data_IF_518061766167
#
_entry.id   IF_518061766167
#
_cell.length_a   1.000
_cell.length_b   1.000
_cell.length_c   1.000
_cell.angle_alpha   90.00
_cell.angle_beta   90.00
_cell.angle_gamma   90.00
#
_symmetry.space_group_name_H-M   'P 1'
#
loop_
_entity.id
_entity.type
_entity.pdbx_description
1 polymer ?
#
# COMPACT_ATOMS: atom_id res chain seq x y z
N UNK A 1 -29.36 -11.53 2.68
CA UNK A 1 -29.78 -12.29 4.04
C UNK A 1 -28.19 -11.77 4.72
N UNK A 2 -28.06 -11.32 6.15
CA UNK A 2 -27.13 -11.25 6.54
C UNK A 2 -26.14 -12.37 7.01
N UNK A 3 -25.08 -12.70 6.31
CA UNK A 3 -24.10 -13.91 6.71
C UNK A 3 -24.09 -13.63 8.29
N UNK A 4 -24.77 -14.84 8.76
CA UNK A 4 -24.68 -14.87 10.59
C UNK A 4 -23.50 -15.57 11.12
N UNK A 5 -22.19 -15.29 10.63
CA UNK A 5 -20.79 -15.52 11.16
C UNK A 5 -19.97 -13.72 10.78
N UNK A 6 -20.86 -12.59 10.49
CA UNK A 6 -20.12 -11.10 10.36
C UNK A 6 -20.74 -10.65 11.51
N UNK A 7 -19.47 -9.82 11.80
CA UNK A 7 -19.91 -8.93 13.16
C UNK A 7 -18.81 -7.23 12.65
N UNK A 8 -19.96 -6.23 13.28
CA UNK A 8 -19.65 -4.60 12.80
C UNK A 8 -18.78 -4.11 14.11
N UNK A 9 -18.36 -5.49 15.38
CA UNK A 9 -17.24 -4.88 16.51
C UNK A 9 -16.84 -6.14 16.37
N UNK A 10 -15.81 -6.00 17.52
CA UNK A 10 -14.44 -6.87 18.04
C UNK A 10 -15.82 -8.05 18.79
N UNK A 11 -15.57 -9.61 18.15
CA UNK A 11 -16.16 -10.48 18.86
C UNK A 11 -15.72 -10.86 19.99
N UNK A 12 -16.73 -10.56 21.48
CA UNK A 12 -16.53 -10.95 22.50
C UNK A 12 -15.59 -12.36 22.75
N UNK A 13 -15.98 -13.26 22.06
CA UNK A 13 -15.42 -14.62 22.16
C UNK A 13 -15.10 -14.73 20.17
N UNK A 14 -13.83 -14.54 19.81
CA UNK A 14 -12.82 -13.94 18.59
C UNK A 14 -12.82 -15.45 18.09
N UNK A 15 -12.61 -16.57 19.21
CA UNK A 15 -12.02 -17.66 18.45
C UNK A 15 -13.29 -18.36 18.46
N UNK A 16 -14.49 -18.57 18.82
CA UNK A 16 -15.45 -19.01 18.33
C UNK A 16 -16.33 -18.42 16.98
N UNK A 17 -16.15 -17.08 17.27
CA UNK A 17 -16.06 -16.07 15.74
C UNK A 17 -15.58 -16.66 14.57
N UNK A 18 -14.45 -17.12 14.38
CA UNK A 18 -13.32 -17.64 13.93
C UNK A 18 -14.01 -18.80 13.45
N UNK A 19 -14.13 -20.11 14.33
CA UNK A 19 -14.31 -21.32 14.58
C UNK A 19 -15.70 -21.42 12.99
N UNK A 20 -16.85 -20.86 13.72
CA UNK A 20 -18.48 -20.73 12.99
C UNK A 20 -18.12 -20.12 11.24
N UNK A 21 -17.26 -18.57 11.51
CA UNK A 21 -17.12 -18.19 10.02
C UNK A 21 -16.04 -19.10 9.19
N UNK A 22 -15.33 -19.75 9.53
CA UNK A 22 -14.55 -21.08 9.04
C UNK A 22 -15.34 -21.96 9.02
N UNK A 23 -15.90 -22.49 9.52
CA UNK A 23 -17.23 -23.41 8.73
C UNK A 23 -18.24 -23.18 8.43
N UNK A 24 -19.09 -21.97 8.45
CA UNK A 24 -19.98 -21.60 6.91
C UNK A 24 -19.40 -20.85 5.79
N UNK A 25 -17.86 -20.20 5.77
CA UNK A 25 -16.74 -20.45 4.11
C UNK A 25 -17.05 -21.61 3.57
N UNK A 26 -16.17 -22.79 4.66
CA UNK A 26 -16.26 -23.92 4.00
C UNK A 26 -17.28 -24.43 3.31
N UNK A 27 -18.13 -24.40 4.04
CA UNK A 27 -20.10 -24.92 3.63
C UNK A 27 -20.42 -24.06 1.98
N UNK A 28 -19.99 -22.56 2.11
CA UNK A 28 -20.18 -22.16 0.62
C UNK A 28 -19.39 -22.03 -0.13
N UNK A 29 -18.15 -22.49 0.22
CA UNK A 29 -17.12 -22.69 -1.30
C UNK A 29 -16.95 -24.11 -1.74
N UNK A 30 -17.13 -25.28 -0.44
CA UNK A 30 -17.44 -26.70 -1.13
C UNK A 30 -15.88 -26.63 -0.96
N UNK A 31 -15.34 -27.30 -2.27
CA UNK A 31 -13.88 -28.43 -2.32
C UNK A 31 -12.97 -27.02 -1.58
N UNK A 32 -12.83 -26.24 -0.80
CA UNK A 32 -11.34 -25.44 -0.52
C UNK A 32 -10.32 -26.01 -0.62
N UNK A 33 -9.79 -27.04 -0.96
CA UNK A 33 -8.44 -27.27 -1.31
C UNK A 33 -8.19 -27.36 -2.96
N UNK A 34 -9.33 -28.16 -3.27
CA UNK A 34 -9.32 -27.34 -5.00
C UNK A 34 -9.33 -25.87 -5.73
N UNK A 35 -9.83 -24.91 -4.83
CA UNK A 35 -10.05 -23.47 -5.20
C UNK A 35 -8.48 -22.71 -4.60
N UNK A 36 -7.86 -23.38 -3.76
CA UNK A 36 -6.67 -23.18 -3.06
C UNK A 36 -5.25 -23.44 -4.30
N UNK A 37 -5.59 -25.01 -4.80
CA UNK A 37 -4.67 -25.47 -5.77
C UNK A 37 -4.49 -24.73 -6.75
N UNK A 38 -5.66 -24.35 -7.67
CA UNK A 38 -6.13 -23.10 -8.58
C UNK A 38 -5.39 -22.21 -8.38
N UNK A 39 -5.80 -21.55 -7.42
CA UNK A 39 -4.93 -20.37 -6.79
C UNK A 39 -3.74 -20.26 -6.80
N UNK A 40 -2.97 -21.60 -6.19
CA UNK A 40 -1.35 -21.40 -6.20
C UNK A 40 -0.99 -21.46 -7.65
N UNK A 41 -2.00 -22.10 -8.61
CA UNK A 41 -1.05 -22.55 -9.43
C UNK A 41 -1.24 -21.14 -10.68
N UNK A 42 -2.39 -20.24 -10.35
CA UNK A 42 -2.10 -18.50 -10.89
C UNK A 42 -0.86 -18.04 -10.12
N UNK A 43 -0.86 -17.62 -8.66
CA UNK A 43 0.27 -17.30 -7.63
C UNK A 43 1.39 -17.86 -8.64
N UNK A 44 1.98 -18.72 -8.82
CA UNK A 44 2.91 -19.82 -9.00
C UNK A 44 3.38 -19.17 -10.35
N UNK A 45 2.68 -19.06 -11.29
CA UNK A 45 2.68 -18.17 -12.87
C UNK A 45 3.67 -16.60 -12.77
N UNK A 46 3.00 -16.20 -11.78
CA UNK A 46 3.21 -14.55 -10.94
C UNK A 46 4.41 -14.58 -10.41
N UNK A 47 5.00 -15.35 -10.25
CA UNK A 47 6.10 -15.74 -9.25
C UNK A 47 7.40 -16.24 -10.13
N UNK A 48 7.29 -17.16 -11.15
CA UNK A 48 7.66 -17.54 -12.40
C UNK A 48 8.06 -16.27 -13.19
N UNK A 49 7.10 -15.27 -13.76
CA UNK A 49 7.12 -14.22 -14.23
C UNK A 49 7.95 -13.01 -13.31
N UNK A 50 8.06 -13.03 -12.15
CA UNK A 50 8.83 -12.00 -11.06
C UNK A 50 9.97 -12.27 -11.48
N UNK A 51 11.01 -14.03 -10.84
CA UNK A 51 11.51 -14.38 -11.18
C UNK A 51 12.56 -13.73 -12.33
N UNK A 52 11.81 -14.48 -13.87
CA UNK A 52 12.14 -14.23 -15.03
C UNK A 52 12.92 -13.04 -15.31
N UNK A 53 11.92 -11.89 -15.30
CA UNK A 53 12.37 -10.59 -14.99
C UNK A 53 13.62 -10.54 -14.49
N UNK A 54 13.68 -10.83 -12.91
CA UNK A 54 15.30 -10.57 -12.13
C UNK A 54 15.91 -11.16 -12.49
N UNK A 55 15.78 -12.31 -13.02
CA UNK A 55 17.25 -12.79 -13.70
C UNK A 55 17.53 -12.36 -15.65
N UNK A 56 16.61 -11.55 -15.93
CA UNK A 56 16.85 -10.54 -16.59
C UNK A 56 17.66 -8.96 -16.25
N UNK A 57 17.60 -8.80 -15.19
CA UNK A 57 17.93 -7.45 -14.81
C UNK A 57 16.83 -6.37 -15.02
N UNK A 58 15.89 -6.99 -15.62
CA UNK A 58 14.70 -5.88 -15.35
C UNK A 58 14.22 -5.22 -14.26
N UNK A 59 13.63 -4.44 -14.52
CA UNK A 59 12.74 -3.41 -13.17
C UNK A 59 11.38 -4.92 -13.16
N UNK A 60 10.93 -5.54 -11.72
CA UNK A 60 9.92 -6.25 -11.59
C UNK A 60 8.66 -4.68 -11.43
N UNK A 61 9.20 -3.97 -10.64
CA UNK A 61 7.90 -2.33 -10.21
C UNK A 61 7.77 -1.74 -12.13
N UNK A 62 6.62 -1.40 -12.16
CA UNK A 62 6.42 -0.78 -13.30
C UNK A 62 6.71 0.71 -12.63
N UNK A 63 7.76 1.49 -13.74
CA UNK A 63 8.26 2.87 -13.18
C UNK A 63 7.57 3.45 -14.40
N UNK A 64 7.25 4.98 -13.68
CA UNK A 64 6.70 6.58 -14.79
C UNK A 64 7.55 7.27 -14.35
N UNK A 65 7.58 7.90 -15.29
CA UNK A 65 7.70 9.35 -15.07
C UNK A 65 6.62 10.37 -14.33
N UNK A 66 7.31 11.02 -13.42
CA UNK A 66 6.05 11.99 -13.02
C UNK A 66 5.00 13.37 -13.77
N UNK A 67 6.62 13.31 -15.50
CA UNK A 67 6.20 13.99 -16.50
C UNK A 67 5.01 13.52 -16.99
N UNK A 68 5.02 12.30 -17.41
CA UNK A 68 3.70 11.39 -18.32
C UNK A 68 2.75 11.20 -17.50
N UNK A 69 2.62 11.24 -16.08
CA UNK A 69 1.60 11.19 -15.39
C UNK A 69 0.99 13.00 -15.04
N UNK A 70 1.83 14.21 -14.87
CA UNK A 70 1.39 15.34 -15.34
C UNK A 70 0.31 15.90 -16.55
N UNK A 71 0.99 14.73 -17.71
CA UNK A 71 0.74 14.99 -19.12
C UNK A 71 -0.41 14.39 -19.92
N UNK A 72 -0.77 13.30 -18.96
CA UNK A 72 -1.52 12.40 -19.14
C UNK A 72 -1.14 11.17 -19.88
N UNK A 73 0.12 11.18 -20.61
CA UNK A 73 0.63 10.13 -21.00
C UNK A 73 0.66 8.79 -20.83
N UNK A 74 0.61 8.37 -19.47
CA UNK A 74 0.50 7.02 -19.29
C UNK A 74 -0.43 6.27 -19.83
N UNK A 75 -0.08 5.27 -20.68
CA UNK A 75 -0.01 4.44 -21.69
C UNK A 75 -1.18 3.67 -20.67
N UNK A 76 -2.30 2.87 -21.55
CA UNK A 76 -3.23 1.54 -20.89
C UNK A 76 -2.18 0.18 -20.76
N UNK A 77 -0.98 -0.06 -21.32
CA UNK A 77 -0.26 -1.06 -21.00
C UNK A 77 0.11 -0.98 -19.78
N UNK A 78 0.93 0.69 -19.41
CA UNK A 78 1.49 0.46 -18.24
C UNK A 78 0.18 0.90 -17.23
N UNK A 79 -0.95 1.60 -17.41
CA UNK A 79 -1.91 1.59 -16.19
C UNK A 79 -2.20 -0.44 -15.53
N UNK A 80 -2.34 -1.12 -17.07
CA UNK A 80 -2.71 -2.44 -16.50
C UNK A 80 -1.57 -3.40 -16.19
N UNK A 81 0.08 -2.82 -16.13
CA UNK A 81 0.94 -3.05 -15.46
C UNK A 81 0.91 -2.98 -13.75
N UNK A 82 0.48 -1.76 -13.77
CA UNK A 82 0.29 -1.16 -12.13
C UNK A 82 -0.72 -2.25 -11.54
N UNK A 83 -1.98 -2.39 -12.60
CA UNK A 83 -2.80 -3.39 -11.55
C UNK A 83 -2.62 -5.17 -11.51
N UNK A 84 -1.76 -4.95 -12.08
CA UNK A 84 -0.92 -6.78 -12.34
C UNK A 84 -0.17 -6.51 -11.58
N UNK A 85 0.78 -5.44 -10.98
CA UNK A 85 2.02 -5.43 -9.98
C UNK A 85 1.37 -5.02 -8.60
N UNK A 86 0.16 -4.49 -8.66
CA UNK A 86 -0.10 -3.69 -7.58
C UNK A 86 0.36 -2.80 -7.01
N UNK A 87 1.85 -2.00 -7.65
CA UNK A 87 2.80 -1.32 -6.99
C UNK A 87 3.37 -0.54 -8.77
N UNK A 88 4.07 0.79 -8.05
CA UNK A 88 4.45 1.46 -9.23
C UNK A 88 5.73 2.57 -8.38
N UNK A 89 6.68 2.55 -9.45
CA UNK A 89 7.72 4.00 -8.41
C UNK A 89 7.34 5.65 -9.70
N UNK A 90 6.80 6.24 -9.12
CA UNK A 90 6.85 7.67 -9.73
C UNK A 90 8.25 8.31 -9.78
N UNK A 91 9.44 8.17 -10.85
CA UNK A 91 10.32 8.89 -10.92
C UNK A 91 10.24 10.25 -11.35
N UNK A 92 11.31 11.03 -10.55
CA UNK A 92 11.34 12.45 -11.00
C UNK A 92 9.77 12.97 -10.12
N UNK A 93 8.80 12.43 -9.13
CA UNK A 93 8.01 13.11 -8.52
C UNK A 93 7.81 14.37 -7.75
N UNK A 94 9.70 14.43 -7.39
CA UNK A 94 9.78 15.78 -6.83
C UNK A 94 11.27 16.32 -7.40
N UNK A 95 11.29 17.36 -7.38
CA UNK A 95 12.79 17.86 -8.00
C UNK A 95 14.01 17.29 -6.43
N UNK A 96 15.21 17.16 -7.35
CA UNK A 96 15.78 16.27 -5.99
C UNK A 96 16.70 17.31 -5.09
N UNK A 97 16.29 18.87 -5.36
CA UNK A 97 16.91 19.65 -4.62
C UNK A 97 15.56 19.88 -3.77
N UNK A 98 14.56 19.78 -3.94
CA UNK A 98 13.46 20.18 -2.91
C UNK A 98 13.53 19.02 -1.96
N UNK A 99 13.14 17.82 -2.46
CA UNK A 99 13.48 16.97 -1.86
C UNK A 99 14.77 16.51 -0.85
N UNK A 100 16.20 16.92 -1.07
CA UNK A 100 17.29 16.94 0.26
C UNK A 100 17.00 18.69 0.97
N UNK A 101 15.98 19.45 0.50
CA UNK A 101 15.80 20.56 1.33
C UNK A 101 15.06 19.96 2.42
N UNK A 102 14.20 19.20 2.22
CA UNK A 102 12.92 19.20 3.09
C UNK A 102 13.62 17.91 3.64
N UNK A 103 14.54 16.91 3.40
CA UNK A 103 15.25 16.00 4.12
C UNK A 103 16.30 16.90 5.27
N UNK A 104 16.75 17.92 4.98
CA UNK A 104 17.43 18.48 5.49
C UNK A 104 16.22 19.32 6.70
N UNK A 105 15.55 20.05 6.39
CA UNK A 105 14.62 20.55 7.24
C UNK A 105 14.17 19.75 8.16
N UNK A 106 13.78 18.53 8.10
CA UNK A 106 13.21 17.25 9.00
C UNK A 106 14.24 17.26 9.95
N UNK A 107 15.77 17.00 9.60
CA UNK A 107 16.60 16.91 10.58
C UNK A 107 17.04 18.34 11.46
N UNK A 108 17.13 19.36 10.82
CA UNK A 108 16.73 20.56 11.61
C UNK A 108 15.47 20.65 12.66
N UNK A 109 14.69 20.33 11.97
CA UNK A 109 13.14 20.18 12.96
C UNK A 109 13.40 19.52 14.55
N UNK A 110 14.13 18.15 14.05
CA UNK A 110 14.03 17.06 14.94
C UNK A 110 15.43 17.44 15.91
N UNK A 111 16.35 18.21 15.59
CA UNK A 111 17.19 18.89 16.45
C UNK A 111 17.15 19.84 17.39
N UNK A 112 16.16 20.75 16.40
CA UNK A 112 15.73 21.94 17.83
C UNK A 112 14.95 21.60 18.21
N UNK A 113 14.09 20.57 18.20
CA UNK A 113 13.25 19.87 19.44
C UNK A 113 13.72 19.18 20.40
N UNK A 114 14.90 18.41 20.45
CA UNK A 114 15.50 17.41 20.30
C UNK A 114 15.28 15.94 21.12
N UNK A 115 14.37 15.93 20.13
CA UNK A 115 13.71 14.61 19.52
C UNK A 115 14.43 13.41 20.12
N UNK A 116 15.48 13.18 20.25
CA UNK A 116 16.19 12.06 20.57
C UNK A 116 16.60 12.13 22.03
N UNK A 117 16.64 13.07 23.07
CA UNK A 117 16.01 13.12 24.15
C UNK A 117 15.01 12.64 24.75
N UNK A 118 14.18 13.60 24.54
CA UNK A 118 11.99 13.18 24.40
C UNK A 118 12.03 11.64 24.64
N UNK A 119 12.26 11.00 23.06
CA UNK A 119 11.96 9.83 22.68
C UNK A 119 12.19 8.58 23.26
N UNK A 120 11.23 8.37 23.53
CA UNK A 120 11.14 7.10 24.95
C UNK A 120 11.19 5.91 24.35
N UNK A 121 11.00 5.76 23.33
CA UNK A 121 11.26 4.34 22.11
C UNK A 121 9.93 4.17 21.68
N UNK A 122 9.00 2.74 21.51
CA UNK A 122 8.13 2.70 20.61
C UNK A 122 6.75 3.51 20.96
N UNK A 123 6.14 4.21 20.75
CA UNK A 123 4.60 4.14 21.29
C UNK A 123 3.73 3.36 21.34
N UNK A 124 3.71 2.06 20.72
CA UNK A 124 3.12 1.07 20.37
C UNK A 124 3.62 -0.26 19.90
N UNK A 125 2.86 -1.36 20.21
CA UNK A 125 3.32 -2.80 20.16
C UNK A 125 2.76 -3.11 18.33
N UNK A 126 2.38 -2.58 17.55
CA UNK A 126 1.47 -3.02 16.38
C UNK A 126 2.53 -3.66 15.58
N UNK A 127 3.91 -3.68 15.50
CA UNK A 127 4.31 -4.87 15.04
C UNK A 127 5.24 -6.10 15.67
N UNK A 128 4.74 -6.55 16.55
CA UNK A 128 5.17 -6.91 17.70
C UNK A 128 4.87 -8.32 17.23
N UNK A 129 4.25 -8.85 16.54
CA UNK A 129 4.54 -10.53 15.84
C UNK A 129 5.62 -10.15 15.06
N UNK A 130 6.20 -9.30 14.28
CA UNK A 130 7.31 -8.96 13.35
C UNK A 130 8.49 -9.62 14.22
N UNK A 131 9.22 -10.62 13.22
CA UNK A 131 10.44 -11.12 14.06
C UNK A 131 11.16 -9.73 13.65
N UNK A 132 10.80 -8.59 12.56
CA UNK A 132 11.39 -7.76 12.33
C UNK A 132 10.97 -6.25 13.27
N UNK A 133 10.86 -6.31 14.14
CA UNK A 133 9.87 -5.47 15.38
C UNK A 133 10.61 -4.21 15.37
N UNK A 134 11.91 -3.95 15.33
CA UNK A 134 12.44 -2.33 15.49
C UNK A 134 11.75 -1.77 14.02
N UNK A 135 10.90 -0.85 13.91
CA UNK A 135 10.81 0.20 12.95
C UNK A 135 11.86 1.07 13.58
N UNK A 136 12.65 1.78 13.14
CA UNK A 136 13.16 3.49 12.76
C UNK A 136 12.03 4.25 12.83
N UNK A 137 10.36 4.57 12.74
CA UNK A 137 9.58 4.97 12.67
C UNK A 137 9.94 6.05 13.86
N UNK A 138 9.91 7.06 12.74
CA UNK A 138 9.90 8.76 14.03
C UNK A 138 8.31 8.83 14.05
N UNK A 139 7.87 9.58 15.24
CA UNK A 139 6.33 9.17 14.96
C UNK A 139 6.17 11.00 15.47
N UNK A 140 6.48 11.59 14.17
CA UNK A 140 6.53 13.06 13.80
C UNK A 140 5.52 13.07 12.70
N UNK A 141 4.49 13.75 12.30
CA UNK A 141 3.20 14.15 11.88
C UNK A 141 2.90 15.87 11.18
N UNK A 142 3.61 16.88 11.96
CA UNK A 142 3.10 18.05 11.31
C UNK A 142 4.77 18.95 10.54
N UNK A 143 5.91 18.05 10.59
CA UNK A 143 6.55 19.10 10.42
C UNK A 143 6.69 20.17 8.62
N UNK A 144 6.98 21.03 8.29
CA UNK A 144 6.50 21.90 7.10
C UNK A 144 7.23 21.04 6.04
N UNK A 145 8.04 19.87 5.80
CA UNK A 145 8.16 19.15 5.14
C UNK A 145 7.29 18.39 4.68
N UNK A 146 6.52 17.37 5.69
CA UNK A 146 6.08 16.69 5.47
C UNK A 146 4.49 17.29 4.69
N UNK A 147 3.85 18.52 5.37
CA UNK A 147 2.85 19.16 5.26
C UNK A 147 2.96 19.70 3.71
N UNK A 148 3.78 20.19 3.44
CA UNK A 148 4.02 20.73 2.00
C UNK A 148 4.29 19.60 0.74
N UNK A 149 4.70 18.62 0.91
CA UNK A 149 4.54 17.30 0.07
C UNK A 149 3.76 16.53 0.07
N UNK A 150 2.50 16.64 1.34
CA UNK A 150 1.04 16.46 1.51
C UNK A 150 0.28 16.94 0.34
N UNK A 151 0.24 18.38 0.39
CA UNK A 151 -0.59 19.47 -0.06
C UNK A 151 -0.01 20.09 -1.46
N UNK A 152 0.76 19.38 -1.95
CA UNK A 152 1.76 19.84 -3.21
C UNK A 152 0.91 19.38 -4.16
N UNK A 153 0.91 19.98 -5.52
CA UNK A 153 -0.31 19.61 -7.00
C UNK A 153 0.75 18.57 -7.43
N UNK A 154 1.87 18.22 -7.14
CA UNK A 154 2.60 17.06 -7.77
C UNK A 154 1.74 15.69 -7.23
N UNK A 155 2.04 16.05 -5.43
CA UNK A 155 1.46 14.91 -4.89
C UNK A 155 -0.13 14.30 -5.40
N UNK A 156 -0.80 15.85 -5.24
CA UNK A 156 -2.52 15.76 -5.89
C UNK A 156 -2.61 15.14 -7.32
N UNK A 157 -1.50 15.52 -8.44
CA UNK A 157 -1.93 14.90 -9.71
C UNK A 157 -1.62 13.25 -9.15
N UNK A 158 -0.21 12.90 -9.04
CA UNK A 158 0.02 11.12 -8.35
C UNK A 158 -0.96 10.54 -7.57
N UNK A 159 -2.31 11.23 -6.32
CA UNK A 159 -2.98 10.11 -6.02
C UNK A 159 -4.26 10.70 -7.29
N UNK A 160 -4.87 11.54 -7.96
CA UNK A 160 -5.69 11.69 -8.77
C UNK A 160 -5.49 10.24 -9.62
N UNK A 161 -4.44 10.54 -9.95
CA UNK A 161 -4.10 9.64 -11.53
C UNK A 161 -4.30 7.72 -10.36
N UNK A 162 -3.41 7.61 -9.45
CA UNK A 162 -3.64 6.46 -8.91
C UNK A 162 -5.03 5.75 -8.41
N UNK A 163 -6.07 7.01 -8.32
CA UNK A 163 -7.48 6.51 -7.47
C UNK A 163 -8.27 6.34 -8.68
N UNK A 164 -7.88 6.35 -10.06
CA UNK A 164 -8.28 6.56 -11.40
C UNK A 164 -8.09 5.42 -12.11
N UNK A 165 -7.35 4.31 -11.08
CA UNK A 165 -7.51 2.84 -11.68
C UNK A 165 -8.07 2.12 -10.96
N UNK A 166 -8.77 2.30 -9.89
CA UNK A 166 -9.43 1.67 -9.32
C UNK A 166 -11.26 1.61 -10.40
N UNK A 167 -12.09 0.63 -10.42
CA UNK A 167 -13.29 0.70 -10.47
C UNK A 167 -13.88 1.70 -9.37
N UNK A 168 -14.50 3.04 -9.49
CA UNK A 168 -15.25 3.75 -9.02
C UNK A 168 -16.64 3.61 -9.54
N UNK A 169 -17.06 3.56 -10.08
CA UNK A 169 -18.52 2.93 -10.92
C UNK A 169 -19.38 1.75 -11.00
N UNK A 170 -20.05 1.34 -10.23
CA UNK A 170 -20.62 -0.02 -10.24
C UNK A 170 -21.96 -0.13 -9.96
N UNK A 171 -22.76 -1.10 -10.40
CA UNK A 171 -24.22 -1.03 -10.39
C UNK A 171 -24.66 0.40 -10.23
N UNK A 172 -25.04 1.58 -11.01
CA UNK A 172 -25.03 2.57 -11.18
C UNK A 172 -24.43 3.45 -9.89
N UNK A 173 -24.06 3.49 -8.78
CA UNK A 173 -23.56 3.88 -8.19
C UNK A 173 -22.29 4.50 -8.09
N UNK A 174 -21.57 5.91 -8.32
CA UNK A 174 -20.41 6.21 -8.08
C UNK A 174 -20.22 6.51 -6.57
N UNK A 175 -18.78 6.08 -6.03
CA UNK A 175 -18.38 5.63 -4.74
C UNK A 175 -17.50 6.66 -4.64
N UNK A 176 -16.52 7.51 -5.27
CA UNK A 176 -16.24 8.84 -5.12
C UNK A 176 -16.17 9.73 -6.10
#
# INVERSE_FOLDING_TARGET
MASTFTSDTLPADHKAAIRQMKHALRAQLGDVQQIFNQLSDDIATRVAEINALKAQGDAVWPVLSYADIKAGHVTAEQREQIKRRGCAVIKGHFPREQALGWDQSMLDYLDRNRFDEVYKGPGDNFFGTLSASRPEIYPIYWSQAQMQARQSEEMANAQSFLNRLWTFESDGKQWF
#
